data_IF_689816530060
#
_entry.id   IF_689816530060
#
_cell.length_a   1.000
_cell.length_b   1.000
_cell.length_c   1.000
_cell.angle_alpha   90.00
_cell.angle_beta   90.00
_cell.angle_gamma   90.00
#
_symmetry.space_group_name_H-M   'P 1'
#
loop_
_entity.id
_entity.type
_entity.pdbx_description
1 polymer ?
#
# COMPACT_ATOMS: atom_id res chain seq x y z
N UNK A 1 -8.70 -20.70 30.89
CA UNK A 1 -8.82 -20.43 29.15
C UNK A 1 -9.68 -19.45 28.92
N UNK A 2 -9.31 -18.39 28.91
CA UNK A 2 -10.03 -17.26 28.77
C UNK A 2 -11.39 -17.63 26.99
N UNK A 3 -12.32 -17.94 27.14
CA UNK A 3 -13.21 -18.04 26.15
C UNK A 3 -13.42 -16.89 25.61
N UNK A 4 -13.10 -16.41 24.55
CA UNK A 4 -13.29 -15.08 24.07
C UNK A 4 -14.09 -15.43 22.92
N UNK A 5 -15.43 -14.53 23.14
CA UNK A 5 -16.70 -14.86 21.62
C UNK A 5 -16.21 -14.85 20.64
N UNK A 6 -16.33 -15.95 19.99
CA UNK A 6 -15.77 -16.26 18.17
C UNK A 6 -16.38 -15.49 17.56
N UNK A 7 -16.22 -14.01 17.72
CA UNK A 7 -16.27 -13.00 16.49
C UNK A 7 -15.18 -13.27 15.46
N UNK A 8 -15.31 -13.16 14.29
CA UNK A 8 -14.62 -13.05 13.11
C UNK A 8 -13.83 -11.48 13.07
N UNK A 9 -13.07 -11.27 12.87
CA UNK A 9 -12.08 -9.74 12.75
C UNK A 9 -12.32 -9.08 11.35
N UNK A 10 -12.53 -7.96 11.24
CA UNK A 10 -12.87 -7.18 9.76
C UNK A 10 -12.02 -7.97 8.79
N UNK A 11 -10.72 -8.61 8.83
CA UNK A 11 -9.91 -8.59 7.71
C UNK A 11 -10.63 -10.27 7.70
N UNK A 12 -10.78 -11.22 8.75
CA UNK A 12 -11.21 -12.45 8.79
C UNK A 12 -12.51 -12.53 8.01
N UNK A 13 -13.80 -11.78 7.87
CA UNK A 13 -14.72 -11.52 7.55
C UNK A 13 -15.14 -11.26 5.96
N UNK A 14 -13.93 -9.52 5.55
CA UNK A 14 -13.81 -9.43 4.19
C UNK A 14 -12.94 -10.62 3.64
N UNK A 15 -12.01 -11.30 4.06
CA UNK A 15 -11.43 -12.19 3.23
C UNK A 15 -12.65 -13.75 3.25
N UNK A 16 -13.21 -13.95 4.31
CA UNK A 16 -14.22 -14.94 3.89
C UNK A 16 -15.34 -14.43 3.24
N UNK A 17 -15.83 -13.47 2.55
CA UNK A 17 -16.77 -12.89 2.12
C UNK A 17 -16.21 -13.10 0.47
N UNK A 18 -14.84 -12.32 0.43
CA UNK A 18 -14.17 -12.07 -0.76
C UNK A 18 -14.05 -13.78 -1.25
N UNK A 19 -13.69 -14.73 -0.96
CA UNK A 19 -13.47 -15.93 -1.12
C UNK A 19 -14.99 -16.76 -1.83
N UNK A 20 -16.14 -16.02 -0.44
CA UNK A 20 -17.43 -16.87 -1.13
C UNK A 20 -17.48 -16.21 -2.18
N UNK A 21 -17.59 -14.80 -2.48
CA UNK A 21 -18.08 -14.22 -3.89
C UNK A 21 -16.84 -14.86 -5.26
N UNK A 22 -15.90 -15.12 -4.79
CA UNK A 22 -15.08 -15.35 -5.84
C UNK A 22 -15.94 -16.89 -6.37
N UNK A 23 -16.00 -18.12 -5.01
CA UNK A 23 -17.04 -19.13 -5.65
C UNK A 23 -18.26 -18.88 -6.53
N UNK A 24 -18.67 -18.23 -6.11
CA UNK A 24 -20.11 -18.04 -6.55
C UNK A 24 -20.24 -17.67 -7.44
N UNK A 25 -19.31 -16.69 -7.87
CA UNK A 25 -18.46 -15.97 -9.69
C UNK A 25 -18.39 -17.45 -10.43
N UNK A 26 -17.96 -18.09 -10.17
CA UNK A 26 -17.97 -19.60 -10.47
C UNK A 26 -18.77 -20.66 -10.67
N UNK A 27 -19.94 -20.42 -10.94
CA UNK A 27 -21.31 -20.98 -10.74
C UNK A 27 -21.15 -21.81 -9.58
N UNK A 28 -21.06 -21.15 -8.38
CA UNK A 28 -20.80 -22.86 -6.99
C UNK A 28 -22.14 -22.40 -6.45
N UNK A 29 -23.00 -23.48 -5.93
CA UNK A 29 -23.98 -23.67 -5.33
C UNK A 29 -24.12 -22.67 -4.12
N UNK A 30 -25.01 -22.18 -4.09
CA UNK A 30 -25.76 -21.27 -3.01
C UNK A 30 -26.71 -22.22 -2.13
N UNK A 31 -26.16 -22.18 -0.58
CA UNK A 31 -26.24 -22.59 0.56
C UNK A 31 -27.53 -22.25 0.97
N UNK A 32 -27.89 -20.91 0.77
CA UNK A 32 -29.50 -20.60 1.75
C UNK A 32 -30.05 -20.56 0.22
N UNK A 33 -31.80 -20.38 0.52
CA UNK A 33 -32.65 -20.53 -0.26
C UNK A 33 -33.08 -18.50 -0.58
N UNK A 34 -32.64 -18.86 -2.12
CA UNK A 34 -33.19 -17.61 -2.50
C UNK A 34 -33.93 -17.29 -3.73
N UNK A 35 -34.85 -16.50 -3.20
CA UNK A 35 -36.40 -16.33 -4.22
C UNK A 35 -35.42 -15.42 -5.49
N UNK A 36 -36.10 -15.78 -6.54
CA UNK A 36 -35.60 -15.35 -7.96
C UNK A 36 -35.72 -13.68 -7.68
N UNK A 37 -36.98 -12.94 -7.11
CA UNK A 37 -36.92 -12.24 -6.66
C UNK A 37 -36.02 -11.15 -5.72
N UNK A 38 -35.48 -11.84 -4.86
CA UNK A 38 -34.66 -11.71 -3.71
C UNK A 38 -33.32 -11.61 -4.91
N UNK A 39 -32.64 -12.34 -5.87
CA UNK A 39 -31.84 -12.38 -6.86
C UNK A 39 -31.69 -10.75 -7.61
N UNK A 40 -32.67 -10.70 -8.09
CA UNK A 40 -33.00 -9.46 -8.76
C UNK A 40 -32.76 -8.46 -8.52
N UNK A 41 -33.57 -7.96 -7.05
CA UNK A 41 -33.11 -6.94 -6.47
C UNK A 41 -31.66 -7.04 -5.72
N UNK A 42 -30.62 -7.94 -5.26
CA UNK A 42 -29.35 -7.95 -5.74
C UNK A 42 -28.83 -7.53 -7.13
N UNK A 43 -29.09 -7.49 -8.12
CA UNK A 43 -28.39 -7.57 -9.50
C UNK A 43 -27.76 -8.55 -9.73
N UNK A 44 -28.11 -9.72 -8.74
CA UNK A 44 -27.19 -10.96 -9.10
C UNK A 44 -25.38 -10.88 -8.75
N UNK A 45 -25.32 -9.78 -8.00
CA UNK A 45 -24.20 -9.53 -7.41
C UNK A 45 -24.04 -10.13 -5.94
N UNK A 46 -22.48 -11.25 -6.62
CA UNK A 46 -21.80 -12.09 -6.30
C UNK A 46 -21.82 -11.42 -5.02
N UNK A 47 -20.94 -10.71 -4.14
CA UNK A 47 -20.64 -10.04 -2.84
C UNK A 47 -22.07 -9.67 -2.00
N UNK A 48 -22.78 -9.28 -2.68
CA UNK A 48 -24.15 -9.19 -1.71
C UNK A 48 -24.46 -10.72 -1.32
N UNK A 49 -24.74 -11.61 -2.13
CA UNK A 49 -25.02 -13.21 -1.93
C UNK A 49 -23.89 -13.80 -1.17
N UNK A 50 -22.63 -13.62 -1.19
CA UNK A 50 -21.96 -14.19 -0.18
C UNK A 50 -21.96 -13.38 1.11
N UNK A 51 -22.43 -12.36 1.15
CA UNK A 51 -22.83 -11.50 2.53
C UNK A 51 -23.73 -11.83 2.89
N UNK A 52 -24.81 -11.90 2.64
CA UNK A 52 -26.36 -13.14 2.88
C UNK A 52 -26.09 -13.99 3.46
N UNK A 53 -24.84 -14.85 2.65
CA UNK A 53 -24.70 -16.35 3.02
C UNK A 53 -23.73 -16.41 4.65
N UNK A 54 -22.79 -15.48 4.55
CA UNK A 54 -22.31 -15.35 5.86
C UNK A 54 -23.01 -14.60 6.91
N UNK A 55 -24.17 -13.51 7.15
CA UNK A 55 -24.67 -13.27 8.08
C UNK A 55 -26.16 -14.40 8.44
N UNK A 56 -25.99 -15.09 7.47
CA UNK A 56 -26.66 -16.26 7.66
C UNK A 56 -25.96 -17.49 8.66
N UNK A 57 -24.96 -17.19 8.68
CA UNK A 57 -24.60 -18.26 9.50
C UNK A 57 -24.21 -19.67 8.86
N UNK A 58 -24.43 -19.84 7.16
CA UNK A 58 -24.74 -21.03 7.10
C UNK A 58 -23.51 -21.72 5.98
N UNK A 59 -22.18 -20.82 6.34
CA UNK A 59 -21.05 -20.92 5.40
C UNK A 59 -19.81 -21.97 6.52
N UNK A 60 -19.88 -23.46 5.80
CA UNK A 60 -18.71 -24.30 6.57
C UNK A 60 -17.58 -24.40 6.75
N UNK A 61 -16.99 -22.81 7.46
CA UNK A 61 -15.74 -22.15 7.51
C UNK A 61 -14.99 -21.88 8.96
N UNK A 62 -13.79 -21.93 8.76
CA UNK A 62 -12.80 -21.94 10.11
C UNK A 62 -12.00 -21.43 9.35
N UNK A 63 -11.55 -19.90 10.59
CA UNK A 63 -10.30 -19.84 10.55
C UNK A 63 -8.99 -20.04 10.89
N UNK A 64 -8.37 -20.17 10.95
CA UNK A 64 -6.29 -20.57 11.36
C UNK A 64 -5.91 -19.06 11.64
N UNK A 65 -5.79 -19.19 13.05
CA UNK A 65 -5.28 -18.13 13.37
C UNK A 65 -3.47 -18.13 14.21
N UNK A 66 -3.06 -18.63 13.26
CA UNK A 66 -1.03 -19.03 13.56
C UNK A 66 -0.83 -17.64 14.45
N UNK A 67 -0.35 -18.48 15.83
CA UNK A 67 0.90 -17.40 16.64
C UNK A 67 2.31 -16.99 15.50
N UNK A 68 2.52 -16.05 15.62
CA UNK A 68 4.23 -15.75 15.11
C UNK A 68 5.34 -16.87 15.80
N UNK A 69 5.96 -17.89 15.04
CA UNK A 69 6.85 -19.12 15.49
C UNK A 69 8.65 -18.18 15.22
N UNK A 70 9.20 -18.28 15.95
CA UNK A 70 10.47 -18.17 15.76
C UNK A 70 10.89 -19.09 14.62
N UNK A 71 10.91 -18.42 13.50
CA UNK A 71 11.58 -19.16 12.45
C UNK A 71 13.52 -19.04 13.40
N UNK A 72 14.24 -19.91 12.41
CA UNK A 72 15.60 -19.61 13.07
C UNK A 72 16.61 -19.46 11.58
N UNK A 73 15.55 -18.79 10.65
CA UNK A 73 16.29 -17.94 9.83
C UNK A 73 17.29 -16.63 10.79
N UNK A 74 18.40 -16.55 10.41
CA UNK A 74 19.04 -15.95 10.49
C UNK A 74 18.80 -14.43 9.86
N UNK A 75 18.62 -13.10 10.47
CA UNK A 75 18.03 -12.30 9.77
C UNK A 75 19.15 -11.84 8.78
N UNK A 76 19.22 -11.33 7.90
CA UNK A 76 20.21 -11.13 6.92
C UNK A 76 20.57 -9.30 7.50
N UNK A 77 21.73 -9.06 7.76
CA UNK A 77 22.04 -7.64 8.29
C UNK A 77 21.17 -6.93 7.15
N UNK A 78 20.61 -5.44 7.62
CA UNK A 78 20.31 -4.57 7.10
C UNK A 78 22.11 -4.10 5.90
N UNK A 79 21.99 -3.97 4.94
CA UNK A 79 23.12 -3.41 4.41
C UNK A 79 23.08 -2.05 3.55
N UNK A 80 23.17 -1.35 5.33
CA UNK A 80 23.61 -0.06 5.18
C UNK A 80 24.73 0.46 3.97
N UNK A 81 24.28 0.53 2.78
CA UNK A 81 24.88 1.33 1.86
C UNK A 81 25.87 2.47 3.03
N UNK A 82 26.96 2.43 3.31
CA UNK A 82 27.82 2.97 3.53
C UNK A 82 29.20 3.59 2.22
N UNK A 83 27.98 4.37 1.48
CA UNK A 83 28.45 5.15 0.11
C UNK A 83 29.65 5.79 0.49
N UNK A 84 30.60 5.74 0.74
CA UNK A 84 32.17 6.73 0.76
C UNK A 84 32.01 8.00 0.39
N UNK A 85 32.38 8.98 1.01
CA UNK A 85 31.74 9.85 0.68
C UNK A 85 31.96 10.73 -0.54
N UNK A 86 33.11 9.72 -0.69
CA UNK A 86 33.79 10.69 -2.69
C UNK A 86 32.86 10.00 -3.85
N UNK A 87 32.07 9.00 -3.00
CA UNK A 87 31.31 8.37 -4.48
C UNK A 87 29.96 9.17 -4.61
N UNK A 88 29.71 9.86 -3.26
CA UNK A 88 28.11 10.86 -3.26
C UNK A 88 28.56 11.92 -4.11
N UNK A 89 29.90 12.35 -3.91
CA UNK A 89 30.45 13.85 -4.47
C UNK A 89 30.69 13.39 -5.76
N UNK A 90 31.11 12.59 -6.53
CA UNK A 90 31.25 12.05 -8.09
C UNK A 90 29.82 11.85 -8.51
N UNK A 91 28.43 11.31 -7.86
CA UNK A 91 27.29 11.13 -8.45
C UNK A 91 26.56 12.72 -8.16
N UNK A 92 26.81 13.46 -7.35
CA UNK A 92 26.95 14.76 -7.09
C UNK A 92 26.82 15.55 -8.41
N UNK A 93 28.10 15.83 -8.58
CA UNK A 93 29.10 16.73 -9.89
C UNK A 93 28.43 15.80 -11.74
N UNK A 94 27.96 14.68 -11.65
CA UNK A 94 27.00 14.00 -12.77
C UNK A 94 26.08 14.34 -12.87
N UNK A 95 25.03 14.44 -11.66
CA UNK A 95 23.81 15.15 -11.82
C UNK A 95 23.66 16.42 -12.09
N UNK A 96 24.72 17.29 -11.46
CA UNK A 96 24.45 18.69 -11.43
C UNK A 96 25.22 19.23 -13.56
N UNK A 97 25.91 18.11 -14.21
CA UNK A 97 26.52 18.29 -15.16
C UNK A 97 25.27 17.87 -15.98
N UNK A 98 24.21 16.79 -15.44
CA UNK A 98 22.87 16.77 -16.21
C UNK A 98 22.30 16.97 -16.34
N UNK A 99 21.57 18.28 -15.59
CA UNK A 99 20.73 19.38 -15.16
C UNK A 99 21.21 20.67 -15.50
N UNK A 100 22.55 20.71 -15.62
CA UNK A 100 23.09 22.01 -16.65
C UNK A 100 22.87 21.65 -18.23
N UNK A 101 23.27 20.15 -18.65
CA UNK A 101 23.07 20.08 -19.98
C UNK A 101 21.97 19.90 -20.71
N UNK A 102 20.76 19.52 -19.97
CA UNK A 102 19.26 19.18 -19.98
C UNK A 102 18.64 20.90 -19.40
N UNK A 103 19.01 21.80 -18.87
CA UNK A 103 18.75 22.62 -19.04
C UNK A 103 19.16 23.69 -20.36
N UNK A 104 20.57 23.39 -20.71
CA UNK A 104 20.85 24.37 -21.93
C UNK A 104 19.72 23.69 -23.21
N UNK A 105 19.84 22.43 -23.03
CA UNK A 105 19.25 21.67 -24.30
C UNK A 105 17.84 22.32 -24.10
N UNK A 106 17.19 22.43 -23.10
CA UNK A 106 16.28 23.19 -22.94
C UNK A 106 15.68 24.40 -23.55
N UNK A 107 16.69 24.99 -23.60
CA UNK A 107 16.81 26.82 -23.47
C UNK A 107 16.36 27.59 -22.21
N UNK A 108 16.71 27.18 -21.24
CA UNK A 108 16.15 27.68 -20.00
C UNK A 108 17.35 28.55 -19.42
N UNK A 109 18.60 28.43 -20.31
CA UNK A 109 19.60 29.71 -19.98
C UNK A 109 19.78 30.56 -21.12
N UNK A 110 19.43 31.64 -21.13
CA UNK A 110 19.61 32.49 -21.98
C UNK A 110 20.97 33.85 -21.41
N UNK A 111 21.95 34.15 -22.31
CA UNK A 111 23.61 34.63 -21.53
C UNK A 111 23.00 36.39 -21.38
N UNK A 112 21.37 36.55 -21.71
CA UNK A 112 21.21 38.15 -20.88
C UNK A 112 20.18 38.01 -19.67
N UNK A 113 20.46 37.17 -18.83
CA UNK A 113 19.99 37.58 -17.44
C UNK A 113 21.16 37.34 -16.35
N UNK A 114 22.32 38.07 -17.11
CA UNK A 114 23.57 38.77 -16.00
C UNK A 114 22.66 40.02 -15.43
N UNK A 115 22.13 39.76 -14.81
CA UNK A 115 21.11 41.07 -13.70
C UNK A 115 21.88 40.33 -12.41
N UNK A 116 22.10 41.05 -11.66
CA UNK A 116 22.69 40.99 -10.29
C UNK A 116 21.33 40.56 -9.46
N UNK A 117 21.35 39.53 -8.89
CA UNK A 117 20.91 39.10 -7.83
C UNK A 117 21.71 39.00 -6.42
N UNK A 118 21.86 40.45 -6.39
CA UNK A 118 22.53 40.98 -4.71
C UNK A 118 21.96 40.59 -3.58
N UNK A 119 22.10 39.30 -3.02
CA UNK A 119 21.42 38.93 -1.72
C UNK A 119 22.44 39.02 -0.63
N UNK A 120 21.66 40.31 -0.29
CA UNK A 120 22.44 41.00 1.35
C UNK A 120 22.30 40.38 2.23
N UNK A 121 24.07 40.27 2.70
CA UNK A 121 24.48 40.01 3.60
C UNK A 121 23.87 40.46 5.07
N UNK A 122 22.84 40.30 6.16
CA UNK A 122 22.42 40.38 6.99
C UNK A 122 23.39 39.58 8.52
N UNK A 123 24.08 39.52 8.97
CA UNK A 123 24.77 39.26 10.11
C UNK A 123 24.10 39.91 11.06
N UNK A 124 23.33 38.86 12.12
CA UNK A 124 23.78 39.31 13.95
C UNK A 124 22.33 39.87 14.30
N UNK A 125 22.13 39.09 15.48
CA UNK A 125 21.76 39.82 16.25
C UNK A 125 19.87 39.48 16.34
N UNK A 126 19.12 38.67 17.32
CA UNK A 126 19.21 38.36 19.09
C UNK A 126 18.24 37.65 19.34
N UNK A 127 18.88 37.30 20.49
CA UNK A 127 18.59 36.04 21.68
C UNK A 127 16.97 37.11 22.08
N UNK A 128 15.38 36.18 21.79
CA UNK A 128 14.43 36.06 23.38
C UNK A 128 13.56 34.78 22.70
#
# INVERSE_FOLDING_TARGET
MAEATQEFTRFETARIIGARALQISMDAPLLIKITEAELEVMHYDALKIASKEFYSGVLPISVRRPMPTKTGAKLQPIRDESMDDEKIIEKEKEVEKEIAEKAEEMGLVNENDNEEAIIEDNSAGSEE
#
